data_IF_507808785327
#
_entry.id   IF_507808785327
#
_cell.length_a   1.000
_cell.length_b   1.000
_cell.length_c   1.000
_cell.angle_alpha   90.00
_cell.angle_beta   90.00
_cell.angle_gamma   90.00
#
_symmetry.space_group_name_H-M   'P 1'
#
loop_
_entity.id
_entity.type
_entity.pdbx_description
1 polymer ?
#
# COMPACT_ATOMS: atom_id res chain seq x y z
N UNK A 1 11.05 -18.25 -55.49
CA UNK A 1 10.13 -17.48 -54.57
C UNK A 1 9.53 -16.19 -54.95
N UNK A 2 8.75 -15.91 -55.41
CA UNK A 2 8.13 -14.81 -55.78
C UNK A 2 8.17 -13.81 -55.54
N UNK A 3 8.64 -12.36 -55.76
CA UNK A 3 9.00 -11.19 -55.41
C UNK A 3 8.33 -10.48 -54.74
N UNK A 4 6.80 -10.96 -55.14
CA UNK A 4 5.69 -10.07 -54.33
C UNK A 4 5.58 -10.99 -53.26
N UNK A 5 5.34 -12.25 -53.04
CA UNK A 5 4.97 -13.09 -52.08
C UNK A 5 6.61 -12.16 -50.43
N UNK A 6 7.57 -12.08 -50.96
CA UNK A 6 8.72 -11.47 -50.32
C UNK A 6 8.06 -9.77 -49.94
N UNK A 7 7.76 -9.16 -50.64
CA UNK A 7 7.11 -7.83 -50.22
C UNK A 7 6.20 -7.89 -49.57
N UNK A 8 5.22 -8.43 -49.53
CA UNK A 8 4.02 -8.80 -48.91
C UNK A 8 4.60 -9.32 -47.25
N UNK A 9 5.30 -10.21 -47.55
CA UNK A 9 6.11 -10.52 -45.77
C UNK A 9 6.56 -10.01 -45.26
N UNK A 10 7.69 -8.72 -45.92
CA UNK A 10 8.52 -7.67 -45.53
C UNK A 10 7.36 -6.22 -44.72
N UNK A 11 6.39 -6.19 -45.74
CA UNK A 11 5.39 -5.06 -45.11
C UNK A 11 4.38 -5.76 -43.99
N UNK A 12 4.29 -7.04 -43.88
CA UNK A 12 3.84 -7.34 -42.82
C UNK A 12 4.72 -7.27 -41.75
N UNK A 13 5.48 -7.64 -41.63
CA UNK A 13 6.79 -7.93 -40.87
C UNK A 13 6.79 -6.38 -40.28
N UNK A 14 7.06 -5.17 -41.26
CA UNK A 14 7.07 -3.63 -40.54
C UNK A 14 5.89 -3.63 -39.95
N UNK A 15 4.75 -3.58 -40.61
CA UNK A 15 3.62 -3.46 -39.76
C UNK A 15 3.41 -4.14 -38.57
N UNK A 16 3.63 -5.06 -38.03
CA UNK A 16 3.95 -6.30 -36.73
C UNK A 16 5.03 -5.03 -35.57
N UNK A 17 5.68 -4.87 -36.27
CA UNK A 17 6.68 -4.03 -35.61
C UNK A 17 5.94 -2.49 -35.16
N UNK A 18 5.70 -2.11 -36.20
CA UNK A 18 5.10 -0.60 -35.78
C UNK A 18 4.22 -0.79 -34.24
N UNK A 19 3.34 -1.72 -34.89
CA UNK A 19 2.09 -2.59 -34.17
C UNK A 19 2.52 -2.40 -32.32
N UNK A 20 3.75 -3.44 -32.73
CA UNK A 20 4.15 -3.97 -31.36
C UNK A 20 5.06 -2.64 -30.73
N UNK A 21 5.71 -1.60 -31.28
CA UNK A 21 6.15 -0.32 -30.52
C UNK A 21 5.29 0.16 -29.97
N UNK A 22 4.08 0.71 -30.67
CA UNK A 22 3.22 1.27 -30.36
C UNK A 22 2.15 0.97 -29.19
N UNK A 23 2.53 -0.52 -29.20
CA UNK A 23 1.38 -1.08 -27.59
C UNK A 23 2.71 -0.90 -26.58
N UNK A 24 3.88 -1.09 -26.63
CA UNK A 24 5.29 -0.17 -25.84
C UNK A 24 5.12 0.81 -25.27
N UNK A 25 4.59 2.05 -26.33
CA UNK A 25 4.82 3.24 -26.17
C UNK A 25 3.69 3.85 -25.23
N UNK A 26 2.56 2.76 -25.68
CA UNK A 26 1.21 3.13 -24.75
C UNK A 26 1.10 2.95 -23.41
N UNK A 27 1.73 1.36 -23.43
CA UNK A 27 2.35 0.91 -21.60
C UNK A 27 3.33 2.47 -21.06
N UNK A 28 4.66 2.28 -21.74
CA UNK A 28 5.56 3.54 -20.77
C UNK A 28 4.55 4.68 -20.61
N UNK A 29 3.78 5.21 -21.55
CA UNK A 29 2.75 6.52 -21.45
C UNK A 29 2.15 6.09 -20.08
N UNK A 30 1.22 4.91 -19.87
CA UNK A 30 0.79 4.67 -18.59
C UNK A 30 1.48 4.16 -17.45
N UNK A 31 2.50 3.63 -17.63
CA UNK A 31 3.54 4.13 -16.48
C UNK A 31 3.87 5.59 -15.74
N UNK A 32 4.17 6.66 -17.13
CA UNK A 32 4.77 7.38 -16.55
C UNK A 32 3.47 8.74 -16.05
N UNK A 33 2.21 8.25 -16.68
CA UNK A 33 1.17 9.26 -15.90
C UNK A 33 0.60 8.81 -14.59
N UNK A 34 0.58 7.12 -14.58
CA UNK A 34 0.37 6.57 -12.60
C UNK A 34 1.47 6.59 -11.87
N UNK A 35 3.08 6.97 -12.70
CA UNK A 35 3.95 6.73 -11.80
C UNK A 35 4.50 5.59 -11.04
N UNK A 36 3.50 4.59 -11.53
CA UNK A 36 3.70 3.25 -10.94
C UNK A 36 4.62 2.59 -12.12
N UNK A 37 5.45 1.68 -11.48
CA UNK A 37 6.47 1.07 -12.54
C UNK A 37 5.46 -0.62 -13.17
N UNK A 38 5.29 -1.17 -12.16
CA UNK A 38 3.78 -2.10 -12.75
C UNK A 38 3.00 -1.59 -12.39
N UNK A 39 1.84 -1.62 -13.35
CA UNK A 39 0.08 -1.06 -13.70
C UNK A 39 -0.40 -2.66 -13.35
N UNK A 40 -0.52 -3.63 -13.92
CA UNK A 40 -1.24 -4.81 -13.74
C UNK A 40 -0.90 -6.38 -13.54
N UNK A 41 -1.17 -6.74 -12.94
CA UNK A 41 -0.53 -8.08 -12.04
C UNK A 41 0.00 -8.96 -13.50
N UNK A 42 -0.26 -8.64 -14.83
CA UNK A 42 0.26 -9.38 -15.50
C UNK A 42 2.09 -8.75 -15.92
N UNK A 43 1.93 -7.94 -15.67
CA UNK A 43 3.73 -7.35 -15.55
C UNK A 43 4.90 -7.82 -15.09
N UNK A 44 4.54 -7.57 -13.74
CA UNK A 44 4.92 -8.52 -12.66
C UNK A 44 4.14 -9.39 -11.80
N UNK A 45 3.96 -10.31 -11.45
CA UNK A 45 2.91 -11.01 -10.49
C UNK A 45 3.72 -11.09 -9.55
N UNK A 46 4.99 -11.53 -9.49
CA UNK A 46 6.15 -11.62 -7.76
C UNK A 46 6.30 -10.24 -7.60
N UNK A 47 6.47 -8.72 -8.15
CA UNK A 47 6.22 -7.22 -7.48
C UNK A 47 4.73 -7.21 -6.88
N UNK A 48 4.17 -7.73 -7.72
CA UNK A 48 2.69 -7.46 -7.49
C UNK A 48 2.43 -8.17 -6.14
N UNK A 49 2.37 -9.49 -5.54
CA UNK A 49 2.54 -10.22 -4.77
C UNK A 49 3.56 -9.36 -3.28
N UNK A 50 3.99 -9.02 -4.09
CA UNK A 50 5.07 -8.60 -2.65
C UNK A 50 4.54 -7.16 -2.47
N UNK A 51 4.14 -6.72 -3.39
CA UNK A 51 3.66 -4.97 -2.64
C UNK A 51 2.17 -5.44 -2.38
N UNK A 52 1.18 -6.20 -2.82
CA UNK A 52 0.22 -6.65 -1.74
C UNK A 52 0.67 -6.99 -0.10
N UNK A 53 1.34 -7.38 -0.30
CA UNK A 53 2.09 -8.32 0.99
C UNK A 53 2.57 -6.87 1.99
N UNK A 54 3.53 -6.06 1.40
CA UNK A 54 3.33 -4.87 2.46
C UNK A 54 2.14 -3.97 2.24
N UNK A 55 1.19 -3.49 1.43
CA UNK A 55 0.58 -2.98 1.88
C UNK A 55 -0.88 -3.74 2.91
N UNK A 56 -0.87 -5.07 3.01
CA UNK A 56 -1.37 -5.53 4.34
C UNK A 56 -0.84 -5.01 5.43
N UNK A 57 0.68 -5.43 5.67
CA UNK A 57 1.39 -5.05 7.14
C UNK A 57 1.41 -3.77 7.39
N UNK A 58 1.41 -3.30 6.35
CA UNK A 58 1.66 -1.43 6.41
C UNK A 58 0.09 -1.04 7.16
N UNK A 59 -0.93 -2.01 6.47
CA UNK A 59 -2.85 -1.74 7.36
C UNK A 59 -2.64 -2.25 8.29
N UNK A 60 -1.68 -3.55 8.69
CA UNK A 60 -1.89 -4.16 10.00
C UNK A 60 -0.87 -3.05 10.78
N UNK A 61 0.01 -2.58 10.78
CA UNK A 61 0.89 -1.96 11.65
C UNK A 61 0.13 -0.34 11.74
N UNK A 62 -0.89 -0.02 11.23
CA UNK A 62 -1.56 1.03 11.29
C UNK A 62 -2.87 0.77 12.13
N UNK A 63 -3.43 -0.14 12.07
CA UNK A 63 -4.37 -0.45 13.10
C UNK A 63 -3.58 -0.52 14.13
N UNK A 64 -2.49 -1.47 14.57
CA UNK A 64 -1.49 -1.73 15.71
C UNK A 64 -1.40 -0.23 16.66
N UNK A 65 -0.90 0.80 15.62
CA UNK A 65 -0.45 2.25 16.39
C UNK A 65 -1.88 2.81 16.91
N UNK A 66 -3.03 2.46 15.52
CA UNK A 66 -4.21 3.34 16.65
C UNK A 66 -4.65 2.58 18.21
N UNK A 67 -4.40 0.62 17.83
CA UNK A 67 -5.20 0.46 19.44
C UNK A 67 -4.17 1.08 20.60
N UNK A 68 -3.02 0.66 20.21
CA UNK A 68 -1.83 1.34 21.22
C UNK A 68 -2.31 2.80 22.09
N UNK A 69 -2.61 3.73 20.86
CA UNK A 69 -3.21 4.97 21.02
C UNK A 69 -4.35 5.10 22.25
N UNK A 70 -5.39 4.09 21.75
CA UNK A 70 -6.43 3.84 22.61
C UNK A 70 -6.40 3.23 23.35
N UNK A 71 -5.72 1.82 24.24
CA UNK A 71 -4.90 1.50 25.27
C UNK A 71 -4.28 2.63 26.11
N UNK A 72 -3.59 3.74 25.63
CA UNK A 72 -2.79 4.53 26.56
C UNK A 72 -3.57 5.82 26.91
N UNK A 73 -4.79 5.88 26.13
CA UNK A 73 -5.90 6.99 26.70
C UNK A 73 -6.69 6.19 27.62
N UNK A 74 -6.82 5.03 27.52
CA UNK A 74 -7.59 3.87 28.63
C UNK A 74 -6.80 3.83 29.70
N UNK A 75 -5.99 3.69 29.56
CA UNK A 75 -4.28 3.60 30.88
C UNK A 75 -4.33 5.01 31.35
N UNK A 76 -4.00 5.82 31.18
CA UNK A 76 -4.18 7.30 31.77
C UNK A 76 -5.60 7.82 32.12
N UNK A 77 -6.60 7.71 31.84
CA UNK A 77 -8.22 7.69 32.89
C UNK A 77 -8.14 6.65 33.74
N UNK A 78 -7.88 5.53 33.68
CA UNK A 78 -7.22 4.34 34.73
C UNK A 78 -6.30 5.53 35.75
N UNK A 79 -5.33 5.59 35.33
CA UNK A 79 -4.28 6.05 36.35
C UNK A 79 -4.85 7.79 37.41
N UNK A 80 -5.48 8.38 36.35
CA UNK A 80 -6.19 9.95 36.83
C UNK A 80 -7.02 9.37 37.99
N UNK A 81 -8.65 8.19 37.83
CA UNK A 81 -9.04 7.82 38.65
C UNK A 81 -8.94 6.94 40.12
N UNK A 82 -7.84 6.16 39.95
CA UNK A 82 -6.78 5.82 41.18
C UNK A 82 -6.08 7.01 41.45
N UNK A 83 -6.00 8.31 41.24
CA UNK A 83 -5.34 9.06 41.71
C UNK A 83 -6.57 10.31 42.72
N UNK A 84 -7.33 10.01 41.89
CA UNK A 84 -8.28 10.75 43.09
C UNK A 84 -8.83 9.87 43.69
N UNK A 85 -9.04 8.28 43.59
CA UNK A 85 -9.30 7.74 45.20
C UNK A 85 -8.46 8.04 46.40
N UNK A 86 -7.09 7.40 45.59
CA UNK A 86 -5.77 7.74 46.52
C UNK A 86 -6.08 9.40 47.71
N UNK A 87 -6.47 10.30 46.81
CA UNK A 87 -6.96 11.66 47.43
C UNK A 87 -7.45 11.40 48.43
N UNK A 88 -8.88 10.89 48.33
CA UNK A 88 -10.03 10.99 48.67
C UNK A 88 -9.79 10.19 50.35
N UNK A 89 -8.82 8.71 50.21
CA UNK A 89 -8.75 7.81 51.43
C UNK A 89 -7.41 9.04 51.90
N UNK A 90 -6.78 9.60 51.63
CA UNK A 90 -5.65 10.55 52.19
C UNK A 90 -6.81 11.39 53.19
N UNK A 91 -7.46 12.32 53.04
CA UNK A 91 -8.17 13.09 53.03
C UNK A 91 -9.17 12.48 54.73
N UNK A 92 -9.33 11.69 53.95
CA UNK A 92 -10.55 10.38 54.86
C UNK A 92 -9.44 10.14 56.00
N UNK A 93 -8.76 9.65 55.94
CA UNK A 93 -7.66 9.10 56.83
C UNK A 93 -7.15 10.75 57.76
N UNK A 94 -6.83 11.70 57.51
CA UNK A 94 -6.41 13.12 58.42
C UNK A 94 -7.86 13.34 58.94
N UNK A 95 -9.35 13.33 58.10
CA UNK A 95 -10.22 13.26 59.37
C UNK A 95 -10.55 12.84 60.31
N UNK A 96 -10.24 11.59 60.09
CA UNK A 96 -10.51 10.48 61.24
C UNK A 96 -8.93 10.47 62.59
N UNK A 97 -8.23 11.32 62.69
CA UNK A 97 -7.32 11.64 63.45
C UNK A 97 -7.39 12.89 64.16
#
# INVERSE_FOLDING_TARGET
>A
MSPRVSTNTGYLQVLNGINFNQLRLVHAQNQAASGKRVLVASDDPAAMSRAIQLTQRSSEALRAIAGIGAGRSDANLGASTLEDVSGIISEARVLVM
#
